data_IF_353928011905
#
_entry.id   IF_353928011905
#
_cell.length_a   1.000
_cell.length_b   1.000
_cell.length_c   1.000
_cell.angle_alpha   90.00
_cell.angle_beta   90.00
_cell.angle_gamma   90.00
#
_symmetry.space_group_name_H-M   'P 1'
#
loop_
_entity.id
_entity.type
_entity.pdbx_description
1 polymer ?
#
# COMPACT_ATOMS: atom_id res chain seq x y z
N UNK A 1 -1.20 -43.18 -16.95
CA UNK A 1 -2.08 -42.54 -16.20
C UNK A 1 -2.36 -41.18 -16.29
N UNK A 2 -3.74 -40.33 -16.77
CA UNK A 2 -3.62 -39.28 -17.23
C UNK A 2 -4.02 -38.31 -16.17
N UNK A 3 -3.29 -37.60 -16.13
CA UNK A 3 -2.80 -36.83 -14.79
C UNK A 3 -3.47 -35.19 -15.69
N UNK A 4 -4.86 -35.20 -15.25
CA UNK A 4 -5.50 -33.84 -14.88
C UNK A 4 -4.84 -33.07 -14.12
N UNK A 5 -4.13 -32.17 -14.51
CA UNK A 5 -2.80 -30.86 -13.85
C UNK A 5 -4.67 -29.95 -14.27
N UNK A 6 -4.36 -29.18 -13.16
CA UNK A 6 -6.38 -28.15 -13.77
C UNK A 6 -6.09 -26.98 -14.08
N UNK A 7 -6.65 -26.98 -15.61
CA UNK A 7 -7.14 -25.72 -15.67
C UNK A 7 -7.29 -24.56 -14.51
N UNK A 8 -6.32 -24.12 -13.80
CA UNK A 8 -6.53 -22.78 -13.46
C UNK A 8 -6.28 -21.58 -13.87
N UNK A 9 -7.52 -21.58 -15.17
CA UNK A 9 -7.58 -20.08 -15.83
C UNK A 9 -7.69 -19.04 -14.57
N UNK A 10 -6.47 -18.04 -14.09
CA UNK A 10 -6.95 -17.17 -13.52
C UNK A 10 -6.26 -15.91 -14.04
N UNK A 11 -6.89 -15.54 -15.65
CA UNK A 11 -6.93 -14.94 -16.47
C UNK A 11 -8.39 -14.29 -16.05
N UNK A 12 -7.91 -12.79 -15.86
CA UNK A 12 -8.49 -11.80 -16.11
C UNK A 12 -8.71 -10.83 -15.32
N UNK A 13 -8.85 -10.71 -13.92
CA UNK A 13 -9.10 -9.85 -12.51
C UNK A 13 -8.58 -9.52 -11.55
N UNK A 14 -6.98 -8.96 -11.98
CA UNK A 14 -6.40 -8.52 -10.59
C UNK A 14 -6.42 -7.09 -9.95
N UNK A 15 -6.25 -7.16 -8.79
CA UNK A 15 -6.99 -5.64 -7.73
C UNK A 15 -6.16 -4.55 -8.40
N UNK A 16 -4.30 -4.91 -8.96
CA UNK A 16 -3.50 -4.13 -9.54
C UNK A 16 -3.70 -4.23 -10.62
N UNK A 17 -3.61 -2.66 -11.17
CA UNK A 17 -3.39 -2.48 -12.96
C UNK A 17 -2.40 -3.04 -13.47
N UNK A 18 -2.73 -3.78 -14.52
CA UNK A 18 -1.93 -4.59 -15.52
C UNK A 18 -0.63 -4.26 -15.37
N UNK A 19 -0.15 -2.82 -16.22
CA UNK A 19 0.32 -1.90 -16.56
C UNK A 19 0.74 -0.75 -15.39
N UNK A 20 0.87 -1.07 -13.83
CA UNK A 20 1.24 0.17 -13.23
C UNK A 20 2.66 -0.17 -12.82
N UNK A 21 3.26 1.36 -13.05
CA UNK A 21 4.64 1.51 -13.42
C UNK A 21 4.79 1.38 -11.76
N UNK A 22 5.89 0.65 -11.59
CA UNK A 22 7.09 0.92 -9.91
C UNK A 22 6.92 2.32 -9.76
N UNK A 23 6.65 2.90 -8.72
CA UNK A 23 6.76 4.13 -8.16
C UNK A 23 7.71 4.12 -6.75
N UNK A 24 8.92 4.94 -7.68
CA UNK A 24 9.92 5.12 -6.92
C UNK A 24 9.37 6.78 -5.51
N UNK A 25 9.01 6.10 -4.50
CA UNK A 25 8.71 7.49 -3.48
C UNK A 25 9.93 7.81 -3.09
N UNK A 26 10.29 9.21 -2.70
CA UNK A 26 11.69 9.36 -1.53
C UNK A 26 10.82 10.38 -0.49
N UNK A 27 10.69 10.05 0.77
CA UNK A 27 10.76 10.72 2.20
C UNK A 27 11.76 10.64 2.54
N UNK A 28 11.30 11.61 3.93
CA UNK A 28 12.14 11.52 5.24
C UNK A 28 12.09 11.10 6.38
N UNK A 29 12.56 10.17 7.25
CA UNK A 29 12.37 10.16 8.39
C UNK A 29 13.66 10.81 9.17
N UNK A 30 12.97 11.38 10.20
CA UNK A 30 13.72 12.38 11.21
C UNK A 30 14.12 11.51 12.71
N UNK A 31 15.44 11.39 12.90
CA UNK A 31 15.82 10.57 13.90
C UNK A 31 15.43 11.34 15.26
N UNK A 32 14.87 10.75 16.86
CA UNK A 32 14.98 11.30 17.91
C UNK A 32 15.80 12.09 18.03
N UNK A 33 15.85 12.86 18.98
CA UNK A 33 16.97 13.90 19.61
C UNK A 33 16.56 14.41 21.07
N UNK A 34 17.30 14.38 21.71
CA UNK A 34 16.55 14.39 23.13
C UNK A 34 15.33 13.83 23.21
N UNK A 35 14.77 15.46 23.49
CA UNK A 35 12.85 15.45 24.00
C UNK A 35 12.26 15.29 22.75
N UNK A 36 12.35 15.53 21.54
CA UNK A 36 12.09 15.12 20.41
C UNK A 36 12.13 13.89 19.97
N UNK A 37 10.46 13.32 19.62
CA UNK A 37 10.32 11.70 19.38
C UNK A 37 10.74 11.73 17.93
N UNK A 38 11.28 10.49 17.20
CA UNK A 38 11.30 10.27 16.03
C UNK A 38 10.17 10.31 15.06
N UNK A 39 10.28 10.73 13.98
CA UNK A 39 9.08 10.74 12.59
C UNK A 39 8.73 10.56 11.16
N UNK A 40 7.93 9.59 10.59
CA UNK A 40 7.87 10.10 9.21
C UNK A 40 7.71 11.18 8.88
N UNK A 41 7.96 12.06 7.46
CA UNK A 41 7.49 13.05 7.16
C UNK A 41 6.12 12.57 6.61
N UNK A 42 5.93 11.93 5.80
CA UNK A 42 4.89 11.05 5.12
C UNK A 42 4.74 9.72 5.32
N UNK A 43 3.44 9.62 5.06
CA UNK A 43 3.31 7.87 4.70
C UNK A 43 3.38 7.18 3.83
N UNK A 44 4.00 6.00 3.66
CA UNK A 44 3.66 5.24 2.66
C UNK A 44 3.35 3.77 2.92
N UNK A 45 2.28 3.58 2.09
CA UNK A 45 1.77 2.13 2.28
C UNK A 45 2.22 1.21 0.85
N UNK A 46 2.29 0.11 1.10
CA UNK A 46 2.18 -0.82 0.03
C UNK A 46 1.06 -1.49 0.10
N UNK A 47 0.49 -2.03 -1.55
CA UNK A 47 -0.71 -2.83 -1.39
C UNK A 47 -0.67 -4.01 -1.38
N UNK A 48 -1.06 -5.30 -1.10
CA UNK A 48 -1.33 -6.51 -1.09
C UNK A 48 -2.05 -6.89 -1.86
N UNK A 49 -2.53 -8.22 -2.95
CA UNK A 49 -3.45 -8.45 -2.99
C UNK A 49 -3.73 -9.68 -1.93
N UNK A 50 -5.16 -9.61 -1.65
CA UNK A 50 -5.79 -10.69 -0.77
C UNK A 50 -6.99 -11.59 -1.76
N UNK A 51 -7.47 -12.14 -0.53
CA UNK A 51 -8.46 -13.52 -1.47
C UNK A 51 -9.34 -12.97 -2.33
N UNK A 52 -10.16 -13.34 -3.53
CA UNK A 52 -11.36 -13.16 -4.39
C UNK A 52 -11.60 -11.62 -4.21
N UNK A 53 -10.43 -10.29 -4.64
CA UNK A 53 -10.86 -9.22 -4.77
C UNK A 53 -10.34 -8.38 -3.59
N UNK A 54 -9.77 -8.83 -2.64
CA UNK A 54 -9.61 -8.01 -1.22
C UNK A 54 -7.88 -7.14 -1.65
N UNK A 55 -7.97 -5.99 -1.31
CA UNK A 55 -6.43 -5.69 -0.73
C UNK A 55 -6.52 -5.06 0.73
N UNK A 56 -4.78 -5.20 0.75
CA UNK A 56 -4.35 -4.88 2.07
C UNK A 56 -3.03 -4.16 2.23
N UNK A 57 -3.31 -2.96 2.73
CA UNK A 57 -2.59 -2.12 2.94
C UNK A 57 -1.60 -2.28 3.95
N UNK A 58 -0.66 -2.14 3.83
CA UNK A 58 0.42 -2.41 4.99
C UNK A 58 1.29 -0.91 5.01
N UNK A 59 2.44 -0.42 5.85
CA UNK A 59 3.48 0.33 5.68
C UNK A 59 4.68 -0.35 5.06
N UNK A 60 4.89 0.14 4.28
CA UNK A 60 5.91 0.00 2.87
C UNK A 60 7.27 0.04 3.61
N UNK A 61 8.32 -0.94 3.00
CA UNK A 61 9.29 -0.81 3.77
C UNK A 61 10.31 -0.18 2.66
N UNK A 62 11.29 0.61 3.27
CA UNK A 62 12.68 1.20 2.26
C UNK A 62 13.71 0.59 1.67
N UNK A 63 13.74 0.72 0.25
CA UNK A 63 14.77 -0.17 -0.26
C UNK A 63 16.12 0.47 -0.22
N UNK A 64 16.06 1.42 0.44
CA UNK A 64 17.21 2.48 0.93
C UNK A 64 17.17 3.37 1.92
N UNK A 65 18.01 3.67 2.40
CA UNK A 65 18.10 4.37 4.09
C UNK A 65 19.31 5.30 3.56
N UNK A 66 19.85 6.83 3.54
CA UNK A 66 20.37 7.31 3.19
C UNK A 66 20.53 8.50 4.24
N UNK A 67 21.61 8.43 4.51
CA UNK A 67 22.31 9.26 5.94
C UNK A 67 23.73 10.18 5.25
N UNK A 68 23.34 12.10 5.42
CA UNK A 68 23.92 12.58 4.63
C UNK A 68 25.98 12.78 5.91
N UNK A 69 25.59 12.43 7.38
CA UNK A 69 26.30 12.21 8.07
C UNK A 69 25.83 11.40 8.82
N UNK A 70 26.34 10.65 9.65
CA UNK A 70 26.04 9.89 10.88
C UNK A 70 25.52 10.81 12.37
N UNK A 71 25.85 12.04 12.51
CA UNK A 71 25.49 13.37 12.93
C UNK A 71 24.22 13.86 12.37
N UNK A 72 23.58 13.60 11.19
CA UNK A 72 22.44 14.11 10.57
C UNK A 72 21.14 13.37 11.28
N UNK A 73 20.28 13.96 11.87
CA UNK A 73 18.61 13.89 11.82
C UNK A 73 18.07 13.45 11.01
N UNK A 74 18.29 13.61 9.52
CA UNK A 74 17.61 13.28 8.47
C UNK A 74 17.74 12.28 7.77
N UNK A 75 17.06 10.99 7.64
CA UNK A 75 17.34 10.25 6.91
C UNK A 75 16.72 10.15 5.42
N UNK A 76 16.82 9.89 4.58
CA UNK A 76 16.34 9.92 3.48
C UNK A 76 16.02 8.34 2.25
N UNK A 77 14.83 8.16 3.24
CA UNK A 77 14.14 6.89 2.44
C UNK A 77 14.06 6.61 1.25
N UNK A 78 14.04 5.93 0.34
CA UNK A 78 13.67 5.41 -1.03
C UNK A 78 12.90 3.90 -0.94
N UNK A 79 11.59 4.22 -1.67
CA UNK A 79 10.85 2.91 -1.65
C UNK A 79 10.04 2.15 -3.09
N UNK A 80 10.08 1.30 -3.13
CA UNK A 80 9.96 1.35 -4.64
C UNK A 80 8.71 0.21 -4.46
N UNK A 81 7.08 1.08 -4.87
CA UNK A 81 5.85 0.45 -4.79
C UNK A 81 5.19 0.05 -5.99
N UNK A 82 4.75 -0.75 -6.63
CA UNK A 82 3.90 -1.12 -7.85
C UNK A 82 2.67 -0.59 -7.59
N UNK A 83 2.17 -0.76 -6.24
CA UNK A 83 0.50 -0.27 -6.19
C UNK A 83 0.53 0.26 -4.62
N UNK A 84 0.12 0.86 -4.12
CA UNK A 84 0.14 1.54 -2.75
C UNK A 84 -0.53 2.34 -2.62
N UNK A 85 0.13 3.27 -1.64
CA UNK A 85 -0.13 5.20 -1.29
C UNK A 85 0.80 5.41 -0.63
N UNK A 86 0.92 6.87 -1.03
CA UNK A 86 1.83 7.81 -0.43
C UNK A 86 0.96 9.34 -0.12
N UNK A 87 0.74 8.96 1.65
CA UNK A 87 0.08 9.96 2.02
C UNK A 87 -1.28 9.76 1.58
N UNK A 88 -2.12 10.51 1.42
CA UNK A 88 -3.83 10.09 0.89
C UNK A 88 -3.73 9.74 -0.86
N UNK A 89 -2.53 9.93 -1.27
CA UNK A 89 -2.78 9.26 -2.89
C UNK A 89 -2.34 7.91 -3.00
N UNK A 90 -3.72 7.23 -3.48
CA UNK A 90 -3.23 5.77 -4.11
C UNK A 90 -3.06 5.95 -5.12
N UNK A 91 -1.93 5.14 -5.82
CA UNK A 91 -1.63 4.14 -6.80
C UNK A 91 -1.91 2.82 -7.01
N UNK A 92 -1.13 2.40 -8.14
CA UNK A 92 -1.39 0.99 -9.06
C UNK A 92 -2.62 0.03 -8.83
N UNK A 93 -3.75 0.55 -7.90
CA UNK A 93 -4.47 0.15 -7.86
C UNK A 93 -5.87 0.24 -8.83
N UNK A 94 -6.40 -1.43 -9.24
CA UNK A 94 -7.53 -1.25 -10.16
C UNK A 94 -8.77 -1.40 -9.42
N UNK A 95 -9.42 -0.33 -9.02
CA UNK A 95 -10.72 -0.03 -8.22
C UNK A 95 -11.59 -0.87 -8.50
N UNK A 96 -11.82 -1.17 -9.95
CA UNK A 96 -13.16 -1.50 -10.34
C UNK A 96 -13.15 -3.22 -9.75
N UNK A 97 -11.94 -3.53 -9.55
CA UNK A 97 -12.05 -5.14 -9.31
C UNK A 97 -11.25 -5.34 -8.09
N UNK A 98 -11.27 -4.34 -7.25
CA UNK A 98 -11.40 -4.64 -5.67
C UNK A 98 -12.96 -4.26 -4.88
N UNK A 99 -13.34 -5.48 -4.53
CA UNK A 99 -14.31 -6.20 -3.62
C UNK A 99 -14.15 -5.41 -2.14
N UNK A 100 -12.56 -5.57 -1.53
CA UNK A 100 -12.55 -5.40 0.01
C UNK A 100 -11.44 -4.67 0.37
N UNK A 101 -11.25 -4.00 1.13
CA UNK A 101 -9.82 -3.55 1.88
C UNK A 101 -10.01 -3.23 3.01
N UNK A 102 -8.32 -3.95 3.64
CA UNK A 102 -8.32 -4.00 4.84
C UNK A 102 -6.67 -3.28 5.23
N UNK A 103 -6.20 -3.44 6.13
CA UNK A 103 -5.29 -2.89 6.97
C UNK A 103 -5.28 -1.02 7.49
N UNK A 104 -3.65 -0.92 6.81
CA UNK A 104 -3.30 0.48 6.97
C UNK A 104 -4.20 1.41 6.28
N UNK A 105 -5.22 1.72 6.37
CA UNK A 105 -6.21 2.29 5.94
C UNK A 105 -6.69 4.01 6.16
N UNK A 106 -6.18 4.56 7.03
CA UNK A 106 -6.51 5.52 7.66
C UNK A 106 -5.95 7.11 7.06
N UNK A 107 -4.88 6.55 6.50
CA UNK A 107 -4.81 8.04 5.69
C UNK A 107 -5.11 8.23 4.26
N UNK A 108 -6.05 6.53 3.50
CA UNK A 108 -6.84 7.31 2.33
C UNK A 108 -7.95 7.05 2.77
N UNK A 109 -8.91 6.80 3.65
CA UNK A 109 -10.23 6.53 4.30
C UNK A 109 -11.05 7.09 2.81
N UNK A 110 -10.56 8.31 2.74
CA UNK A 110 -11.46 9.23 1.74
C UNK A 110 -11.40 8.52 0.30
N UNK A 111 -10.42 8.44 -0.24
CA UNK A 111 -10.03 8.02 -1.49
C UNK A 111 -10.62 6.52 -1.72
N UNK A 112 -10.72 5.58 -0.19
CA UNK A 112 -11.38 4.60 -0.44
C UNK A 112 -12.92 4.71 -0.39
N UNK A 113 -13.39 5.79 0.14
CA UNK A 113 -15.21 6.28 0.55
C UNK A 113 -15.19 6.96 -1.39
N UNK A 114 -14.50 7.50 -1.76
CA UNK A 114 -14.76 8.25 -3.07
C UNK A 114 -15.09 7.19 -4.47
N UNK A 115 -14.32 5.97 -4.07
CA UNK A 115 -14.38 4.68 -4.62
C UNK A 115 -15.57 3.70 -3.83
N UNK A 116 -16.92 4.08 -3.57
CA UNK A 116 -17.29 3.58 -3.33
C UNK A 116 -17.49 2.36 -2.33
N UNK A 117 -16.65 2.59 -1.54
CA UNK A 117 -17.00 1.77 -0.23
C UNK A 117 -16.83 2.12 0.74
N UNK A 118 -17.49 1.58 1.58
CA UNK A 118 -17.88 1.40 3.02
C UNK A 118 -17.09 0.87 4.33
N UNK A 119 -17.34 1.50 5.10
CA UNK A 119 -16.32 0.21 6.49
C UNK A 119 -17.46 -0.46 7.04
N UNK A 120 -17.14 -1.39 7.10
CA UNK A 120 -18.06 -2.65 8.02
C UNK A 120 -16.98 -2.66 9.33
N UNK A 121 -17.56 -2.65 10.44
CA UNK A 121 -17.12 -2.29 11.56
C UNK A 121 -17.03 -4.07 12.28
N UNK A 122 -17.49 -5.02 11.64
CA UNK A 122 -17.81 -6.16 11.54
C UNK A 122 -16.79 -7.05 11.36
N UNK A 123 -16.49 -6.51 10.23
CA UNK A 123 -15.04 -7.72 9.31
C UNK A 123 -13.98 -6.63 9.27
N UNK A 124 -14.07 -5.34 9.79
CA UNK A 124 -13.23 -4.38 10.22
C UNK A 124 -12.09 -4.22 8.46
N UNK A 125 -13.00 -4.30 7.98
CA UNK A 125 -12.68 -3.96 6.73
C UNK A 125 -13.85 -2.74 5.54
N UNK A 126 -12.85 -2.24 4.70
CA UNK A 126 -13.76 -1.75 3.85
C UNK A 126 -14.37 -2.48 2.84
N UNK A 127 -15.95 -2.82 2.52
CA UNK A 127 -16.68 -3.34 1.54
C UNK A 127 -17.47 -2.55 0.35
N UNK A 128 -17.24 -2.94 -0.74
CA UNK A 128 -17.59 -2.16 -2.07
C UNK A 128 -19.31 -2.26 -1.59
N UNK A 129 -19.75 -0.62 -1.81
CA UNK A 129 -21.26 -1.00 -1.52
C UNK A 129 -21.68 -1.66 -2.78
#
# INVERSE_FOLDING_TARGET
MGGRGGASGFGGNSVFEKNAKIQTIETVYRKPKGYSPGYYKETVLSAKAGKNGEIEFAYATPVKRNETASTNRTVYLTYKEKAGARGDTVFGINWKNVKSVSGQTFAIKDTIKENGFRWDGKSKKWIRK
#
